data_IF_437555102805
#
_entry.id   IF_437555102805
#
_cell.length_a   1.000
_cell.length_b   1.000
_cell.length_c   1.000
_cell.angle_alpha   90.00
_cell.angle_beta   90.00
_cell.angle_gamma   90.00
#
_symmetry.space_group_name_H-M   'P 1'
#
loop_
_entity.id
_entity.type
_entity.pdbx_description
1 polymer ?
#
# COMPACT_ATOMS: atom_id res chain seq x y z
N UNK A 1 3.59 17.02 7.15
CA UNK A 1 3.41 16.09 5.89
C UNK A 1 5.09 15.94 5.18
N UNK A 2 4.53 14.41 5.90
CA UNK A 2 5.81 13.56 5.78
C UNK A 2 5.95 13.46 3.61
N UNK A 3 7.09 13.56 3.35
CA UNK A 3 7.08 14.19 1.84
C UNK A 3 7.24 12.66 1.52
N UNK A 4 7.06 12.36 -0.14
CA UNK A 4 6.96 11.15 -0.74
C UNK A 4 8.30 10.62 -0.94
N UNK A 5 9.24 11.68 -0.98
CA UNK A 5 10.47 11.08 -0.69
C UNK A 5 11.43 10.12 -0.16
N UNK A 6 10.40 10.92 1.15
CA UNK A 6 11.08 9.63 2.16
C UNK A 6 10.36 8.12 2.68
N UNK A 7 9.61 7.85 1.58
CA UNK A 7 8.92 6.70 1.51
C UNK A 7 9.90 5.69 0.66
N UNK A 8 10.32 4.29 1.48
CA UNK A 8 10.87 3.85 0.82
C UNK A 8 10.38 2.37 0.25
N UNK A 9 8.64 2.36 0.68
CA UNK A 9 7.86 1.50 -0.14
C UNK A 9 6.70 1.84 -0.10
N UNK A 10 6.05 2.15 -1.56
CA UNK A 10 4.92 2.84 -1.55
C UNK A 10 4.00 1.70 -2.20
N UNK A 11 2.57 1.87 -1.74
CA UNK A 11 1.32 1.20 -2.55
C UNK A 11 0.20 2.22 -2.97
N UNK A 12 0.26 2.35 -4.46
CA UNK A 12 -0.54 3.10 -4.92
C UNK A 12 -1.89 2.82 -5.28
N UNK A 13 -3.00 3.52 -4.84
CA UNK A 13 -4.28 2.75 -5.28
C UNK A 13 -4.21 1.31 -5.59
N UNK A 14 -3.70 0.77 -4.87
CA UNK A 14 -3.34 -1.02 -4.61
C UNK A 14 -4.90 -1.48 -4.39
N UNK A 15 -5.21 -2.26 -5.99
CA UNK A 15 -6.37 -3.22 -6.12
C UNK A 15 -6.01 -4.52 -5.78
N UNK A 16 -6.55 -5.29 -5.24
CA UNK A 16 -6.60 -7.40 -5.47
C UNK A 16 -7.84 -7.83 -5.39
N UNK A 17 -7.95 -8.41 -6.35
CA UNK A 17 -9.26 -9.93 -6.24
C UNK A 17 -8.48 -10.87 -6.58
N UNK A 18 -9.18 -12.11 -6.11
CA UNK A 18 -9.01 -13.44 -5.87
C UNK A 18 -9.28 -14.37 -7.42
N UNK A 19 -10.70 -13.97 -7.40
CA UNK A 19 -11.35 -14.48 -8.35
C UNK A 19 -11.17 -13.44 -9.82
N UNK A 20 -11.04 -12.46 -10.29
CA UNK A 20 -11.41 -11.10 -11.13
C UNK A 20 -12.50 -10.90 -10.84
N UNK A 21 -13.64 -10.75 -9.95
CA UNK A 21 -14.55 -10.57 -9.66
C UNK A 21 -14.84 -9.49 -8.72
N UNK A 22 -14.52 -10.37 -7.21
CA UNK A 22 -14.44 -9.07 -6.18
C UNK A 22 -13.29 -8.72 -5.62
N UNK A 23 -13.36 -7.36 -5.40
CA UNK A 23 -12.27 -6.78 -4.74
C UNK A 23 -12.20 -7.04 -2.99
N UNK A 24 -11.41 -7.45 -3.44
CA UNK A 24 -10.84 -8.02 -1.94
C UNK A 24 -9.87 -6.61 -1.32
N UNK A 25 -9.10 -6.03 -1.56
CA UNK A 25 -7.98 -4.82 -1.22
C UNK A 25 -8.76 -3.97 -2.35
N UNK A 26 -9.11 -2.77 -2.00
CA UNK A 26 -9.42 -1.29 -2.74
C UNK A 26 -9.08 -0.35 -2.31
N UNK A 27 -8.57 0.42 -3.57
CA UNK A 27 -8.15 1.41 -3.40
C UNK A 27 -6.49 1.75 -1.51
N UNK A 28 -6.20 0.69 -1.48
CA UNK A 28 -4.71 0.81 -0.84
C UNK A 28 -3.99 1.43 -1.27
N UNK A 29 -3.44 2.84 -0.21
CA UNK A 29 -2.50 3.89 -0.45
C UNK A 29 -2.17 3.71 1.02
N UNK A 30 -0.64 3.15 0.79
CA UNK A 30 0.19 2.93 2.21
C UNK A 30 1.54 3.47 1.96
N UNK A 31 2.25 4.06 2.64
CA UNK A 31 3.57 4.65 2.73
C UNK A 31 4.57 3.90 3.57
N UNK A 32 5.59 3.15 3.44
CA UNK A 32 6.01 2.61 4.41
C UNK A 32 7.58 3.43 4.41
N UNK A 33 8.24 4.29 5.30
CA UNK A 33 9.76 4.17 5.51
C UNK A 33 10.38 3.21 5.91
N UNK A 34 11.54 3.55 5.76
CA UNK A 34 13.04 2.56 5.95
C UNK A 34 13.12 1.78 7.21
N UNK A 35 12.91 0.98 7.27
CA UNK A 35 12.98 0.11 8.94
C UNK A 35 11.66 0.69 9.68
N UNK A 36 10.60 0.82 9.05
CA UNK A 36 9.35 0.60 9.43
C UNK A 36 8.54 -0.35 9.51
N UNK A 37 8.22 -1.33 10.53
CA UNK A 37 7.81 -2.82 10.73
C UNK A 37 5.96 -2.94 10.34
N UNK A 38 5.67 -3.07 9.38
CA UNK A 38 4.51 -3.72 9.26
C UNK A 38 3.91 -4.82 9.56
N UNK A 39 2.65 -5.29 10.51
CA UNK A 39 1.90 -6.79 10.03
C UNK A 39 0.62 -6.27 10.04
N UNK A 40 -0.19 -7.19 9.21
CA UNK A 40 -1.53 -7.66 8.78
C UNK A 40 -1.89 -8.19 10.18
#
# INVERSE_FOLDING_TARGET
MASKEDSFVVFDKVQKSYDGLSLVVKDLNLHIKKGEFLTM
#
